data_IF_488775984954
#
_entry.id   IF_488775984954
#
_cell.length_a   1.000
_cell.length_b   1.000
_cell.length_c   1.000
_cell.angle_alpha   90.00
_cell.angle_beta   90.00
_cell.angle_gamma   90.00
#
_symmetry.space_group_name_H-M   'P 1'
#
loop_
_entity.id
_entity.type
_entity.pdbx_description
1 polymer ?
#
# COMPACT_ATOMS: atom_id res chain seq x y z
N UNK A 1 -23.60 -0.63 -21.73
CA UNK A 1 -23.08 -0.70 -20.54
C UNK A 1 -21.46 -0.87 -20.63
N UNK A 2 -20.95 -0.49 -20.10
CA UNK A 2 -19.39 -0.46 -20.30
C UNK A 2 -18.75 -1.27 -19.10
N UNK A 3 -18.13 -2.04 -19.74
CA UNK A 3 -17.64 -3.05 -18.91
C UNK A 3 -16.76 -2.35 -17.99
N UNK A 4 -16.35 -3.00 -16.74
CA UNK A 4 -15.32 -2.33 -15.56
C UNK A 4 -14.53 -3.47 -14.92
N UNK A 5 -13.26 -3.36 -15.45
CA UNK A 5 -12.18 -4.73 -14.49
C UNK A 5 -11.68 -4.05 -12.99
N UNK A 6 -12.26 -5.08 -12.22
CA UNK A 6 -11.53 -4.61 -10.43
C UNK A 6 -10.67 -5.74 -10.23
N UNK A 7 -9.51 -5.57 -9.58
CA UNK A 7 -8.40 -6.05 -9.09
C UNK A 7 -8.62 -6.58 -7.41
N UNK A 8 -9.02 -7.38 -7.43
CA UNK A 8 -8.66 -7.44 -5.69
C UNK A 8 -7.37 -8.45 -5.01
N UNK A 9 -6.36 -7.49 -4.70
CA UNK A 9 -5.50 -7.96 -3.77
C UNK A 9 -5.53 -9.14 -2.89
N UNK A 10 -5.05 -10.28 -2.69
CA UNK A 10 -5.75 -10.93 -1.60
C UNK A 10 -4.21 -11.60 -1.36
N UNK A 11 -3.58 -11.34 -0.20
CA UNK A 11 -2.13 -11.67 0.15
C UNK A 11 -1.88 -11.79 1.76
N UNK A 12 -1.06 -12.79 2.60
CA UNK A 12 -1.64 -12.89 3.34
C UNK A 12 -0.88 -11.61 4.20
N UNK A 13 -0.99 -11.23 5.64
CA UNK A 13 -0.35 -10.36 6.53
C UNK A 13 1.08 -10.17 6.55
N UNK A 14 1.93 -9.64 6.23
CA UNK A 14 3.80 -9.49 6.64
C UNK A 14 3.94 -8.48 7.08
N UNK A 15 4.97 -8.75 8.46
CA UNK A 15 5.87 -8.12 8.89
C UNK A 15 7.00 -7.49 7.79
N UNK A 16 6.79 -6.07 7.60
CA UNK A 16 7.79 -5.25 6.51
C UNK A 16 8.98 -4.91 7.24
N UNK A 17 9.68 -5.20 7.37
CA UNK A 17 11.20 -4.03 8.12
C UNK A 17 11.17 -2.57 7.72
N UNK A 18 10.24 -1.60 7.02
CA UNK A 18 10.68 -0.23 6.40
C UNK A 18 9.64 -0.20 5.62
N UNK A 19 9.33 1.30 5.48
CA UNK A 19 8.10 2.12 4.64
C UNK A 19 8.61 1.52 3.07
N UNK A 20 9.90 1.67 2.81
CA UNK A 20 10.13 1.22 1.68
C UNK A 20 10.10 -0.28 1.22
N UNK A 21 9.81 -0.68 1.96
CA UNK A 21 9.81 -2.83 1.60
C UNK A 21 8.00 -2.86 1.22
N UNK A 22 7.16 -2.05 2.24
CA UNK A 22 6.18 -2.04 1.96
C UNK A 22 5.75 -0.81 0.72
N UNK A 23 5.92 -0.05 0.01
CA UNK A 23 5.88 0.63 -0.93
C UNK A 23 6.61 0.10 -1.92
N UNK A 24 7.42 -0.84 -2.06
CA UNK A 24 7.40 -1.66 -3.15
C UNK A 24 6.72 -2.94 -3.63
N UNK A 25 5.81 -3.60 -2.10
CA UNK A 25 4.85 -4.33 -2.41
C UNK A 25 3.96 -4.19 -2.68
N UNK A 26 3.61 -3.02 -2.49
CA UNK A 26 2.20 -2.27 -3.29
C UNK A 26 2.29 -2.00 -4.26
N UNK A 27 3.62 -1.17 -4.72
CA UNK A 27 4.26 -1.07 -6.32
C UNK A 27 3.83 -2.15 -7.17
N UNK A 28 4.16 -3.49 -6.88
CA UNK A 28 3.87 -4.68 -7.52
C UNK A 28 2.55 -4.84 -7.56
N UNK A 29 1.92 -5.22 -6.67
CA UNK A 29 0.34 -5.14 -6.83
C UNK A 29 -0.12 -4.41 -8.20
N UNK A 30 0.26 -2.95 -7.91
CA UNK A 30 -0.54 -1.71 -8.72
C UNK A 30 0.15 -2.30 -9.99
N UNK A 31 1.39 -2.86 -10.42
CA UNK A 31 1.96 -3.14 -11.59
C UNK A 31 1.49 -4.21 -12.29
N UNK A 32 1.22 -4.91 -11.51
CA UNK A 32 0.03 -6.23 -11.83
C UNK A 32 -1.02 -6.37 -12.27
N UNK A 33 -1.90 -5.03 -11.35
CA UNK A 33 -3.28 -4.67 -11.93
C UNK A 33 -3.16 -4.18 -13.52
N UNK A 34 -2.28 -3.34 -13.37
CA UNK A 34 -1.87 -2.56 -14.51
C UNK A 34 -1.75 -3.23 -15.65
N UNK A 35 -0.99 -4.07 -15.61
CA UNK A 35 -0.73 -5.49 -16.48
C UNK A 35 -1.96 -5.99 -16.99
N UNK A 36 -2.87 -6.46 -16.03
CA UNK A 36 -4.30 -7.07 -16.34
C UNK A 36 -5.18 -5.89 -17.12
N UNK A 37 -5.05 -4.94 -17.16
CA UNK A 37 -5.93 -3.79 -17.46
C UNK A 37 -7.18 -3.74 -16.65
N UNK A 38 -6.75 -3.70 -15.30
CA UNK A 38 -7.56 -3.09 -14.08
C UNK A 38 -8.14 -1.66 -14.05
N UNK A 39 -9.18 -1.53 -13.90
CA UNK A 39 -9.33 0.13 -13.65
C UNK A 39 -9.58 0.27 -12.54
N UNK A 40 -9.57 -0.26 -11.58
CA UNK A 40 -9.49 -0.34 -10.12
C UNK A 40 -8.85 -1.52 -9.21
N UNK A 41 -7.98 -1.13 -8.47
CA UNK A 41 -7.23 -1.98 -7.53
C UNK A 41 -7.62 -1.75 -6.21
N UNK A 42 -8.11 -2.96 -5.34
CA UNK A 42 -8.50 -2.86 -3.82
C UNK A 42 -7.82 -3.87 -2.95
N UNK A 43 -7.52 -2.82 -2.26
CA UNK A 43 -6.39 -3.69 -1.15
C UNK A 43 -7.16 -3.99 0.01
N UNK A 44 -6.58 -5.17 1.29
CA UNK A 44 -7.22 -5.03 2.04
C UNK A 44 -7.27 -4.05 3.93
N UNK A 45 -7.87 -4.18 4.56
CA UNK A 45 -7.93 -3.09 5.59
C UNK A 45 -6.40 -3.63 6.03
N UNK A 46 -5.86 -3.90 5.86
CA UNK A 46 -4.77 -4.32 6.90
C UNK A 46 -3.52 -3.82 6.00
N UNK A 47 -3.84 -3.71 4.47
CA UNK A 47 -2.83 -2.91 3.90
C UNK A 47 -1.89 -2.10 4.23
N UNK A 48 -2.52 -0.83 5.11
CA UNK A 48 -2.00 -0.19 5.76
C UNK A 48 -1.35 -0.45 7.21
N UNK A 49 -2.16 -1.10 7.50
CA UNK A 49 -1.44 -1.56 9.14
C UNK A 49 -0.44 -2.21 9.20
N UNK A 50 0.43 -3.13 7.87
CA UNK A 50 1.33 -3.77 7.50
C UNK A 50 2.61 -2.39 8.51
N UNK A 51 2.60 -1.27 7.91
CA UNK A 51 3.33 -0.35 8.59
C UNK A 51 3.59 0.05 9.95
N UNK A 52 2.50 -0.24 10.64
CA UNK A 52 2.86 -0.71 12.01
C UNK A 52 3.89 -1.70 12.48
N UNK A 53 4.61 -2.97 11.44
CA UNK A 53 5.75 -3.59 11.84
C UNK A 53 7.00 -3.00 11.58
N UNK A 54 6.91 -1.71 10.77
CA UNK A 54 8.14 -0.95 10.74
C UNK A 54 8.52 -0.52 11.72
N UNK A 55 7.85 -0.61 12.76
CA UNK A 55 8.33 0.02 14.85
C UNK A 55 7.98 -1.41 15.49
N UNK A 56 8.74 -2.12 15.69
CA UNK A 56 8.34 -3.05 16.66
C UNK A 56 7.47 -3.06 18.15
N UNK A 57 8.16 -1.58 18.91
CA UNK A 57 7.69 -1.06 19.77
C UNK A 57 6.12 -0.19 19.60
N UNK A 58 5.87 0.12 18.73
CA UNK A 58 4.59 0.63 18.44
C UNK A 58 3.35 -0.71 17.85
N UNK A 59 4.29 -1.90 17.28
CA UNK A 59 3.43 -2.48 16.96
C UNK A 59 2.90 -3.45 17.81
N UNK A 60 3.77 -3.60 19.32
CA UNK A 60 3.22 -3.93 20.33
C UNK A 60 2.00 -3.74 21.12
N UNK A 61 2.08 -2.07 20.69
CA UNK A 61 0.86 -1.30 21.58
C UNK A 61 -0.01 -0.56 20.48
N UNK A 62 -1.59 -1.31 20.81
CA UNK A 62 -2.73 -0.92 19.47
C UNK A 62 -2.52 0.91 19.09
N UNK A 63 -2.38 1.75 20.12
CA UNK A 63 -2.77 2.99 20.40
C UNK A 63 -1.70 3.37 19.44
N UNK A 64 -0.80 3.12 19.56
CA UNK A 64 0.79 3.65 19.40
C UNK A 64 1.33 2.99 18.00
N UNK A 65 0.73 1.73 17.09
CA UNK A 65 0.36 1.10 16.09
C UNK A 65 -0.59 2.05 15.35
N UNK A 66 -1.80 2.68 15.69
CA UNK A 66 -2.71 3.36 14.61
C UNK A 66 -1.69 4.69 15.02
N UNK A 67 -1.37 5.56 15.97
CA UNK A 67 -0.70 6.72 15.80
C UNK A 67 0.60 6.66 14.80
N UNK A 68 1.60 5.80 15.05
CA UNK A 68 2.64 5.49 13.67
C UNK A 68 1.89 5.65 12.47
N UNK A 69 1.17 4.57 11.98
CA UNK A 69 0.80 4.64 10.70
C UNK A 69 0.37 5.61 10.78
N UNK A 70 -0.69 6.77 10.96
CA UNK A 70 -0.96 7.81 10.72
C UNK A 70 0.03 8.73 10.64
N UNK A 71 0.85 8.94 11.15
CA UNK A 71 2.30 9.75 11.08
C UNK A 71 2.69 9.73 10.06
N UNK A 72 2.97 8.52 9.36
CA UNK A 72 3.29 8.19 8.02
C UNK A 72 2.90 7.97 7.07
N UNK A 73 1.41 8.70 7.20
CA UNK A 73 0.41 8.86 6.19
C UNK A 73 0.29 10.45 6.06
N UNK A 74 1.07 11.07 6.72
CA UNK A 74 0.60 12.94 6.80
C UNK A 74 2.15 13.02 6.43
N UNK A 75 3.43 12.11 6.53
CA UNK A 75 4.57 12.60 5.96
C UNK A 75 5.05 12.33 4.35
N UNK A 76 3.76 11.31 4.04
CA UNK A 76 4.18 11.13 2.29
C UNK A 76 3.38 11.88 1.46
N UNK A 77 3.38 13.34 1.82
CA UNK A 77 2.99 14.13 0.68
C UNK A 77 4.43 14.90 -0.22
N UNK A 78 5.08 13.51 -0.96
CA UNK A 78 6.05 13.37 -2.08
C UNK A 78 5.79 12.47 -2.89
N UNK A 79 4.79 12.50 -3.42
CA UNK A 79 4.11 11.50 -4.50
C UNK A 79 4.12 12.26 -5.51
N UNK A 80 4.78 13.63 -5.72
CA UNK A 80 5.56 14.42 -6.53
C UNK A 80 6.28 13.79 -7.91
N UNK A 81 7.20 12.89 -6.99
CA UNK A 81 8.54 12.30 -7.77
C UNK A 81 8.24 11.62 -8.65
N UNK A 82 8.11 11.71 -9.86
CA UNK A 82 8.19 11.15 -11.28
C UNK A 82 7.92 9.63 -11.59
N UNK A 83 6.43 9.52 -11.34
CA UNK A 83 5.73 8.30 -12.25
C UNK A 83 6.10 8.83 -13.79
N UNK A 84 6.71 7.85 -14.51
CA UNK A 84 6.50 7.95 -15.80
C UNK A 84 5.07 7.94 -16.03
N UNK A 85 4.60 8.89 -17.07
CA UNK A 85 3.43 9.14 -17.35
C UNK A 85 2.78 8.08 -18.00
N UNK A 86 2.13 7.05 -18.13
CA UNK A 86 1.60 5.75 -18.36
C UNK A 86 0.56 6.24 -19.45
N UNK A 87 0.71 6.82 -20.60
CA UNK A 87 0.25 7.20 -21.56
C UNK A 87 0.18 5.64 -22.35
N UNK A 88 -0.63 4.66 -22.30
CA UNK A 88 -1.82 3.89 -23.30
C UNK A 88 -2.74 3.05 -22.57
#
# INVERSE_FOLDING_TARGET
>A
MTEVRIAAAQYPIELLPSYGAWEAKLSRWVSEAAVRRAQLLVFPEYAAMELAGTDPAAAADLHASLDHVVALGNGSTNCTGNSPSIMA
#
